data_IF_236535683860
#
_entry.id   IF_236535683860
#
_cell.length_a   1.000
_cell.length_b   1.000
_cell.length_c   1.000
_cell.angle_alpha   90.00
_cell.angle_beta   90.00
_cell.angle_gamma   90.00
#
_symmetry.space_group_name_H-M   'P 1'
#
loop_
_entity.id
_entity.type
_entity.pdbx_description
1 polymer ?
#
# COMPACT_ATOMS: atom_id res chain seq x y z
N UNK A 1 -10.84 21.39 8.12
CA UNK A 1 -9.88 19.71 7.82
C UNK A 1 -11.31 19.27 7.33
N UNK A 2 -10.96 18.69 6.14
CA UNK A 2 -11.65 17.16 5.71
C UNK A 2 -11.24 16.41 6.79
N UNK A 3 -12.13 15.35 7.30
CA UNK A 3 -12.56 14.57 8.26
C UNK A 3 -11.32 13.51 7.31
N UNK A 4 -10.97 12.76 7.96
CA UNK A 4 -9.84 11.39 7.08
C UNK A 4 -10.95 10.58 7.40
N UNK A 5 -11.18 10.22 6.07
CA UNK A 5 -12.46 8.81 5.92
C UNK A 5 -12.46 7.60 7.04
N UNK A 6 -13.61 7.91 7.59
CA UNK A 6 -13.54 7.00 8.48
C UNK A 6 -13.74 5.81 8.63
N UNK A 7 -13.35 5.11 7.25
CA UNK A 7 -13.01 4.23 6.44
C UNK A 7 -11.40 3.20 6.72
N UNK A 8 -10.84 4.57 6.30
CA UNK A 8 -9.12 4.33 6.63
C UNK A 8 -8.97 3.73 8.31
N UNK A 9 -9.37 4.68 9.01
CA UNK A 9 -9.25 4.30 10.58
C UNK A 9 -9.56 3.13 10.76
N UNK A 10 -10.73 2.96 10.41
CA UNK A 10 -11.57 1.06 10.48
C UNK A 10 -11.16 0.35 9.68
N UNK A 11 -10.49 0.21 8.68
CA UNK A 11 -9.76 -0.77 7.65
C UNK A 11 -8.63 -1.04 9.12
N UNK A 12 -7.89 0.23 9.16
CA UNK A 12 -6.85 0.00 10.14
C UNK A 12 -6.75 -0.89 11.25
N UNK A 13 -8.07 -0.25 11.98
CA UNK A 13 -8.00 -1.28 13.30
C UNK A 13 -9.13 -2.73 13.22
N UNK A 14 -9.84 -2.55 12.20
CA UNK A 14 -10.76 -3.64 11.93
C UNK A 14 -9.89 -5.07 11.33
N UNK A 15 -8.66 -4.29 10.71
CA UNK A 15 -7.51 -5.28 10.22
C UNK A 15 -7.36 -6.27 11.74
N UNK A 16 -7.59 -5.38 12.78
CA UNK A 16 -6.82 -6.80 13.74
C UNK A 16 -7.68 -8.00 13.95
N UNK A 17 -8.50 -8.10 13.52
CA UNK A 17 -9.43 -9.24 14.16
C UNK A 17 -10.13 -10.30 13.40
N UNK A 18 -10.00 -9.79 11.57
CA UNK A 18 -10.97 -10.23 10.64
C UNK A 18 -10.14 -11.48 9.36
N UNK A 19 -8.55 -11.26 9.35
CA UNK A 19 -8.29 -11.69 8.28
C UNK A 19 -7.55 -13.08 7.98
N UNK A 20 -8.54 -13.91 8.58
CA UNK A 20 -8.52 -15.05 7.88
C UNK A 20 -9.80 -15.85 6.84
N UNK A 21 -10.77 -14.60 7.01
CA UNK A 21 -11.80 -14.48 5.57
C UNK A 21 -11.24 -14.45 4.20
N UNK A 22 -10.07 -13.29 4.03
CA UNK A 22 -10.28 -13.20 2.51
C UNK A 22 -9.54 -14.20 1.62
N UNK A 23 -9.66 -15.41 1.96
CA UNK A 23 -9.74 -16.29 0.84
C UNK A 23 -10.94 -17.33 1.26
N UNK A 24 -11.67 -16.60 1.74
CA UNK A 24 -13.33 -17.54 1.54
C UNK A 24 -14.47 -16.33 2.15
N UNK A 25 -14.95 -16.23 1.22
CA UNK A 25 -16.50 -15.35 1.50
C UNK A 25 -16.87 -14.86 2.96
N UNK A 26 -16.94 -13.39 2.46
CA UNK A 26 -17.65 -12.39 2.35
C UNK A 26 -19.11 -12.70 2.16
N UNK A 27 -20.19 -13.35 2.71
CA UNK A 27 -21.42 -13.74 2.78
C UNK A 27 -21.72 -15.02 3.64
N UNK A 28 -22.76 -15.07 4.54
CA UNK A 28 -23.39 -15.91 5.23
C UNK A 28 -24.07 -16.94 3.91
N UNK A 29 -23.97 -18.24 4.30
CA UNK A 29 -24.66 -18.71 3.46
C UNK A 29 -25.75 -18.89 2.49
N UNK A 30 -26.76 -17.77 2.33
CA UNK A 30 -27.23 -16.96 1.45
C UNK A 30 -27.12 -16.07 0.18
N UNK A 31 -25.48 -16.01 0.71
CA UNK A 31 -24.60 -15.26 -0.79
C UNK A 31 -24.49 -16.27 -1.97
N UNK A 32 -24.03 -17.17 -1.28
CA UNK A 32 -23.10 -17.95 -2.08
C UNK A 32 -23.48 -18.15 -3.82
N UNK A 33 -24.55 -18.19 -3.85
CA UNK A 33 -24.95 -18.11 -5.48
C UNK A 33 -25.33 -16.67 -6.46
N UNK A 34 -25.16 -15.48 -5.83
CA UNK A 34 -25.49 -13.99 -6.24
C UNK A 34 -23.86 -13.82 -7.12
N UNK A 35 -22.85 -14.54 -6.41
CA UNK A 35 -21.72 -14.15 -6.84
C UNK A 35 -21.09 -14.65 -7.52
N UNK A 36 -21.80 -16.04 -8.21
CA UNK A 36 -21.50 -16.34 -9.57
C UNK A 36 -22.12 -15.85 -10.86
N UNK A 37 -23.54 -15.22 -10.62
CA UNK A 37 -24.44 -14.84 -11.41
C UNK A 37 -24.72 -13.50 -11.64
N UNK A 38 -24.24 -12.07 -10.85
CA UNK A 38 -23.83 -11.04 -11.74
C UNK A 38 -22.61 -10.39 -11.30
N UNK A 39 -22.41 -9.57 -12.44
CA UNK A 39 -20.91 -9.02 -12.78
C UNK A 39 -20.28 -8.31 -11.48
N UNK A 40 -19.28 -8.40 -10.57
CA UNK A 40 -18.80 -7.71 -10.01
C UNK A 40 -18.77 -6.24 -10.17
N UNK A 41 -19.29 -5.16 -9.58
CA UNK A 41 -19.36 -4.08 -10.39
C UNK A 41 -17.89 -3.71 -10.15
N UNK A 42 -17.57 -2.56 -10.69
CA UNK A 42 -15.90 -2.09 -11.43
C UNK A 42 -16.32 -0.70 -10.46
N UNK A 43 -14.92 -1.02 -10.26
CA UNK A 43 -14.54 0.99 -9.87
C UNK A 43 -14.77 1.51 -11.02
N UNK A 44 -15.55 2.57 -10.98
CA UNK A 44 -15.70 3.58 -12.37
C UNK A 44 -15.63 4.79 -12.04
N UNK A 45 -15.20 4.89 -10.59
CA UNK A 45 -14.78 6.56 -10.34
C UNK A 45 -13.87 7.06 -9.79
N UNK A 46 -12.86 8.45 -10.17
CA UNK A 46 -12.00 8.85 -9.29
C UNK A 46 -11.65 8.31 -7.77
N UNK A 47 -12.88 8.65 -6.83
CA UNK A 47 -12.75 8.67 -5.80
C UNK A 47 -12.76 7.32 -4.92
N UNK A 48 -13.18 6.66 -5.63
CA UNK A 48 -13.14 5.14 -5.21
C UNK A 48 -12.38 4.42 -5.72
N UNK A 49 -11.59 5.00 -6.66
CA UNK A 49 -10.03 4.35 -7.20
C UNK A 49 -9.10 4.91 -5.92
N UNK A 50 -8.88 6.28 -5.44
CA UNK A 50 -8.35 6.58 -4.76
C UNK A 50 -8.56 6.48 -3.01
N UNK A 51 -10.12 5.97 -2.83
CA UNK A 51 -10.08 4.84 -1.49
C UNK A 51 -9.38 3.67 -1.82
N UNK A 52 -9.66 2.92 -2.85
CA UNK A 52 -8.91 1.20 -2.81
C UNK A 52 -7.54 1.24 -2.87
N UNK A 53 -7.08 2.66 -3.48
CA UNK A 53 -5.48 2.19 -3.88
C UNK A 53 -5.59 2.60 -2.29
N UNK A 54 -5.20 3.48 -0.96
CA UNK A 54 -5.12 4.24 -0.16
C UNK A 54 -5.16 2.75 0.77
N UNK A 55 -6.56 2.04 0.37
CA UNK A 55 -7.06 0.97 1.51
C UNK A 55 -6.11 -0.05 1.18
N UNK A 56 -5.42 -0.66 0.09
CA UNK A 56 -4.56 -1.65 -0.23
C UNK A 56 -3.30 -1.15 -0.07
N UNK A 57 -2.53 -0.43 -0.02
CA UNK A 57 -1.56 0.17 0.37
C UNK A 57 -1.48 -0.48 1.91
N UNK A 58 -2.47 0.37 2.73
CA UNK A 58 -2.50 -0.13 4.36
C UNK A 58 -2.21 -1.88 4.44
N UNK A 59 -3.48 -2.38 3.39
CA UNK A 59 -3.63 -3.73 4.06
C UNK A 59 -2.29 -4.59 3.05
N UNK A 60 -1.63 -3.89 2.26
CA UNK A 60 -0.15 -4.66 1.97
C UNK A 60 0.48 -4.11 2.96
N UNK A 61 0.38 -3.51 3.23
CA UNK A 61 2.02 -3.20 4.72
C UNK A 61 1.77 -3.81 5.74
N UNK A 62 0.59 -3.29 6.46
CA UNK A 62 0.30 -4.08 7.50
C UNK A 62 0.43 -6.52 7.57
N UNK A 63 -0.03 -6.53 6.40
CA UNK A 63 0.07 -7.76 6.25
C UNK A 63 1.69 -8.74 6.34
N UNK A 64 2.54 -7.67 5.50
CA UNK A 64 3.50 -8.06 5.44
C UNK A 64 4.70 -7.92 6.84
N UNK A 65 4.22 -6.58 7.51
CA UNK A 65 4.74 -6.32 8.63
C UNK A 65 4.64 -7.27 10.03
N UNK A 66 2.86 -7.49 9.48
CA UNK A 66 2.83 -8.35 10.83
C UNK A 66 2.78 -10.11 10.02
N UNK A 67 3.44 -10.56 8.70
CA UNK A 67 3.71 -11.77 8.60
C UNK A 67 4.96 -12.29 8.86
N UNK A 68 6.00 -11.15 9.03
CA UNK A 68 7.52 -11.20 9.15
C UNK A 68 7.48 -11.42 10.58
N UNK A 69 6.72 -10.34 11.67
CA UNK A 69 6.58 -10.15 12.60
C UNK A 69 6.28 -11.99 13.38
N UNK A 70 5.26 -12.47 12.98
CA UNK A 70 4.99 -13.54 13.01
C UNK A 70 5.74 -14.87 12.63
N UNK A 71 6.79 -14.64 11.57
CA UNK A 71 7.35 -15.96 11.58
C UNK A 71 9.05 -15.38 12.36
N UNK A 72 8.82 -14.43 12.61
CA UNK A 72 10.41 -14.41 13.73
C UNK A 72 10.08 -14.92 15.06
N UNK A 73 8.63 -14.34 15.03
CA UNK A 73 8.02 -14.72 17.14
C UNK A 73 8.24 -15.94 16.98
N UNK A 74 7.85 -16.87 16.01
CA UNK A 74 7.38 -18.07 16.17
C UNK A 74 5.68 -18.24 17.27
N UNK A 75 5.52 -18.97 18.02
CA UNK A 75 4.20 -19.34 18.67
C UNK A 75 4.05 -18.24 20.11
N UNK A 76 5.74 -17.54 20.56
CA UNK A 76 5.54 -16.54 21.13
C UNK A 76 6.03 -15.38 21.65
N UNK A 77 4.80 -14.57 21.57
CA UNK A 77 5.01 -12.82 21.58
C UNK A 77 6.35 -12.58 21.94
N UNK A 78 7.14 -11.59 21.24
CA UNK A 78 8.37 -11.53 21.58
C UNK A 78 8.36 -10.71 23.06
N UNK A 79 9.07 -11.20 24.38
CA UNK A 79 8.82 -10.38 26.07
C UNK A 79 9.12 -8.91 25.55
N UNK A 80 9.69 -8.18 24.00
CA UNK A 80 9.58 -6.93 23.75
C UNK A 80 8.61 -6.55 23.44
N UNK A 81 7.59 -6.62 22.72
CA UNK A 81 6.34 -5.97 22.98
C UNK A 81 5.83 -5.21 24.02
N UNK A 82 6.17 -5.96 25.13
CA UNK A 82 5.79 -5.37 26.11
C UNK A 82 6.60 -3.69 26.44
N UNK A 83 7.79 -3.84 25.74
CA UNK A 83 8.54 -2.69 25.64
C UNK A 83 7.80 -1.52 25.04
N UNK A 84 7.69 -0.19 25.90
CA UNK A 84 7.87 1.14 24.67
C UNK A 84 8.08 1.04 23.95
N UNK A 85 9.70 1.52 24.07
CA UNK A 85 10.76 1.72 22.81
C UNK A 85 10.00 0.64 21.84
N UNK A 86 10.47 -0.26 21.85
CA UNK A 86 9.94 -1.52 20.85
C UNK A 86 8.59 -0.64 20.25
N UNK A 87 7.71 -0.36 20.79
CA UNK A 87 6.54 -0.12 20.12
C UNK A 87 6.39 1.05 19.51
N UNK A 88 7.02 1.51 20.24
CA UNK A 88 7.48 3.08 19.21
C UNK A 88 8.11 3.09 17.55
N UNK A 89 8.69 1.95 18.01
CA UNK A 89 9.74 1.48 16.88
C UNK A 89 8.95 0.91 15.45
N UNK A 90 8.14 -0.36 16.20
CA UNK A 90 7.06 -0.79 15.27
C UNK A 90 5.75 0.25 15.19
N UNK A 91 6.16 1.08 15.41
CA UNK A 91 4.91 2.27 14.86
C UNK A 91 5.01 2.83 13.30
N UNK A 92 6.25 3.10 14.04
CA UNK A 92 7.35 4.07 12.78
C UNK A 92 7.57 3.01 11.84
N UNK A 93 7.77 1.84 11.90
CA UNK A 93 7.96 0.79 11.11
C UNK A 93 6.91 0.57 9.85
N UNK A 94 5.43 0.40 11.06
CA UNK A 94 4.39 0.64 10.40
C UNK A 94 3.52 1.44 9.45
N UNK A 95 3.96 3.09 10.08
CA UNK A 95 3.56 4.31 9.13
C UNK A 95 4.59 4.17 7.81
N UNK A 96 6.19 3.71 8.25
CA UNK A 96 6.65 3.83 7.12
C UNK A 96 6.59 2.95 6.19
N UNK A 97 5.81 1.68 6.35
CA UNK A 97 5.54 0.29 5.55
C UNK A 97 4.55 1.12 4.43
N UNK A 98 3.48 1.61 5.03
CA UNK A 98 2.49 2.16 4.76
C UNK A 98 2.87 3.10 3.31
N UNK A 99 3.69 3.89 3.87
CA UNK A 99 4.23 5.43 2.95
C UNK A 99 4.68 4.59 1.55
N UNK A 100 5.77 4.08 2.01
CA UNK A 100 6.46 3.13 1.08
C UNK A 100 5.59 2.40 -0.12
N UNK A 101 4.37 1.31 0.55
CA UNK A 101 3.54 0.53 -0.50
C UNK A 101 2.54 1.51 -0.77
N UNK A 102 2.07 2.69 -0.44
CA UNK A 102 1.25 3.71 -0.90
C UNK A 102 2.24 4.22 -2.00
N UNK A 103 3.51 4.92 -2.22
CA UNK A 103 4.35 5.17 -3.69
C UNK A 103 3.77 4.52 -4.70
N UNK A 104 4.35 2.57 -4.00
CA UNK A 104 4.42 1.76 -4.72
C UNK A 104 3.48 1.22 -5.56
N UNK A 105 2.20 1.41 -5.16
CA UNK A 105 0.82 1.03 -5.41
C UNK A 105 0.42 2.14 -6.58
N UNK A 106 0.66 3.59 -6.16
CA UNK A 106 0.26 4.55 -6.95
C UNK A 106 1.20 4.62 -8.56
N UNK A 107 2.62 3.71 -8.19
CA UNK A 107 3.37 3.94 -9.46
C UNK A 107 2.65 3.14 -9.90
N UNK A 108 2.15 1.67 -9.42
CA UNK A 108 1.80 0.45 -10.94
C UNK A 108 0.30 1.04 -10.82
N UNK A 109 -0.57 2.10 -10.36
CA UNK A 109 -2.16 2.39 -10.81
C UNK A 109 -1.50 3.45 -12.11
N UNK A 110 -0.70 4.12 -11.99
CA UNK A 110 0.29 4.43 -13.18
C UNK A 110 0.09 4.23 -13.96
N UNK A 111 0.95 3.09 -13.93
CA UNK A 111 1.18 2.14 -15.18
C UNK A 111 0.04 1.55 -15.05
N UNK A 112 -1.13 0.70 -15.09
CA UNK A 112 -2.26 -0.10 -15.48
C UNK A 112 -3.20 1.56 -16.51
N UNK A 113 -3.45 2.33 -15.72
CA UNK A 113 -3.90 3.83 -16.41
C UNK A 113 -3.63 3.97 -17.60
N UNK A 114 -2.37 3.84 -17.36
CA UNK A 114 -1.66 4.61 -19.06
C UNK A 114 -1.23 3.55 -19.69
N UNK A 115 -0.99 2.26 -19.36
CA UNK A 115 -1.30 0.98 -20.57
C UNK A 115 -3.29 0.80 -21.19
N UNK A 116 -3.63 1.19 -20.26
CA UNK A 116 -5.54 1.28 -20.42
C UNK A 116 -5.50 2.51 -21.54
N UNK A 117 -5.30 3.39 -21.10
CA UNK A 117 -6.00 5.18 -21.58
C UNK A 117 -4.95 5.79 -22.48
N UNK A 118 -3.26 4.66 -22.87
CA UNK A 118 -2.27 5.71 -23.60
C UNK A 118 -1.58 6.44 -23.00
N UNK A 119 -1.05 7.77 -23.42
CA UNK A 119 0.05 8.81 -23.11
C UNK A 119 -0.65 9.16 -21.70
N UNK A 120 0.77 9.64 -21.19
CA UNK A 120 0.33 9.86 -19.46
C UNK A 120 -0.01 11.77 -19.71
N UNK A 121 -1.39 11.88 -19.55
CA UNK A 121 -2.01 12.90 -18.74
C UNK A 121 -1.69 13.48 -17.77
N UNK A 122 -1.27 14.87 -17.81
CA UNK A 122 -0.67 15.86 -16.59
C UNK A 122 -1.77 15.70 -15.27
N UNK A 123 -2.99 15.23 -16.01
CA UNK A 123 -4.11 15.37 -14.78
C UNK A 123 -4.14 13.93 -14.13
N UNK A 124 -3.71 12.96 -14.71
CA UNK A 124 -3.15 11.34 -14.10
C UNK A 124 -2.28 11.68 -13.31
N UNK A 125 -0.84 12.59 -13.21
CA UNK A 125 0.13 12.48 -12.28
C UNK A 125 -0.31 13.55 -11.20
N UNK A 126 -1.02 14.51 -11.54
CA UNK A 126 -1.61 16.00 -10.41
C UNK A 126 -2.08 15.07 -9.71
N UNK A 127 -3.47 14.36 -9.80
CA UNK A 127 -4.32 13.05 -9.58
C UNK A 127 -3.65 12.56 -8.27
N UNK A 128 -2.55 11.78 -8.74
CA UNK A 128 -1.88 10.87 -7.78
C UNK A 128 -1.21 11.21 -7.13
N UNK A 129 -0.32 12.37 -7.25
CA UNK A 129 -0.27 13.47 -5.79
C UNK A 129 -1.07 13.70 -5.08
N UNK A 130 -2.10 13.89 -5.20
CA UNK A 130 -3.13 14.07 -4.77
C UNK A 130 -3.92 12.93 -3.74
N UNK A 131 -3.94 12.22 -4.39
CA UNK A 131 -4.10 10.99 -3.73
C UNK A 131 -2.85 10.10 -2.76
N UNK A 132 -1.68 10.62 -3.21
CA UNK A 132 -0.60 10.22 -2.15
C UNK A 132 -0.91 11.32 -1.29
N UNK A 133 -0.65 11.96 -0.66
CA UNK A 133 -0.68 13.58 0.15
C UNK A 133 -1.86 12.76 1.01
N UNK A 134 -3.10 12.88 0.06
CA UNK A 134 -4.11 12.75 0.93
C UNK A 134 -4.51 10.86 1.77
N UNK A 135 -3.96 9.62 1.06
CA UNK A 135 -3.06 8.98 1.83
C UNK A 135 -2.29 8.88 3.29
N UNK A 136 -1.31 9.88 3.02
CA UNK A 136 -0.57 10.08 4.22
C UNK A 136 -1.43 10.64 5.52
N UNK A 137 -1.95 11.80 5.04
CA UNK A 137 -2.46 12.72 5.72
C UNK A 137 -3.89 12.01 6.49
N UNK A 138 -4.13 10.45 5.72
CA UNK A 138 -5.44 9.93 6.66
C UNK A 138 -5.06 8.96 7.75
N UNK A 139 -3.31 8.62 7.78
CA UNK A 139 -2.75 8.38 9.10
C UNK A 139 -1.58 9.24 10.15
N UNK A 140 -2.26 8.82 11.52
CA UNK A 140 -1.38 9.65 12.51
C UNK A 140 0.16 9.53 12.36
N UNK A 141 1.00 10.72 12.25
CA UNK A 141 2.54 10.19 12.40
C UNK A 141 3.02 9.81 13.44
N UNK A 142 4.17 8.98 13.50
CA UNK A 142 4.33 8.22 14.53
C UNK A 142 5.06 9.52 14.97
N UNK A 143 5.27 9.54 16.58
CA UNK A 143 6.44 10.12 17.23
C UNK A 143 7.75 10.82 17.08
N UNK A 144 8.21 9.35 16.01
CA UNK A 144 9.84 9.22 16.22
C UNK A 144 10.36 9.65 15.05
N UNK A 145 9.92 9.67 14.12
CA UNK A 145 10.73 9.97 12.79
C UNK A 145 10.12 9.90 11.07
N UNK A 146 8.53 10.42 11.75
CA UNK A 146 7.79 10.35 10.32
C UNK A 146 7.76 12.21 9.35
N UNK A 147 8.37 12.16 8.46
CA UNK A 147 8.12 13.57 7.83
C UNK A 147 7.49 13.22 6.29
N UNK A 148 6.01 13.51 6.90
CA UNK A 148 4.64 13.17 5.32
C UNK A 148 5.85 14.29 4.22
N UNK A 149 5.84 15.06 4.62
CA UNK A 149 6.46 16.09 3.10
C UNK A 149 7.32 15.78 2.86
N UNK A 150 8.60 15.35 3.30
CA UNK A 150 9.91 14.04 2.39
C UNK A 150 9.21 12.98 1.72
N UNK A 151 8.59 12.12 2.50
CA UNK A 151 7.49 11.19 1.81
C UNK A 151 6.71 11.30 0.78
N UNK A 152 6.51 13.10 0.62
CA UNK A 152 5.36 12.91 -0.47
C UNK A 152 6.27 13.81 -1.49
N UNK A 153 7.42 14.46 -1.58
CA UNK A 153 8.10 14.83 -2.28
C UNK A 153 9.19 13.91 -3.01
N UNK A 154 9.60 13.00 -1.97
CA UNK A 154 10.08 11.42 -2.54
C UNK A 154 9.68 10.57 -3.69
N UNK A 155 8.54 10.62 -3.48
CA UNK A 155 7.20 10.38 -4.19
C UNK A 155 7.10 10.90 -5.25
N UNK A 156 6.93 12.04 -5.80
CA UNK A 156 6.40 13.47 -6.31
C UNK A 156 7.29 12.76 -7.26
N UNK A 157 9.36 13.35 -7.04
CA UNK A 157 10.13 12.88 -7.77
C UNK A 157 10.19 11.97 -8.56
N UNK A 158 9.80 10.50 -8.07
CA UNK A 158 9.76 9.22 -8.46
C UNK A 158 8.41 8.89 -9.53
N UNK A 159 7.46 9.63 -9.69
CA UNK A 159 6.39 10.04 -9.96
C UNK A 159 6.30 10.35 -11.57
N UNK A 160 7.34 11.70 -11.53
CA UNK A 160 7.97 12.48 -12.29
C UNK A 160 8.94 11.71 -13.40
N UNK A 161 10.28 11.12 -12.33
CA UNK A 161 11.07 10.33 -13.24
C UNK A 161 9.98 8.75 -14.34
N UNK A 162 8.94 8.32 -13.61
CA UNK A 162 8.73 7.20 -14.08
C UNK A 162 7.77 7.81 -15.40
N UNK A 163 7.08 9.10 -15.29
CA UNK A 163 6.38 9.57 -16.54
C UNK A 163 7.18 9.95 -17.69
N UNK A 164 8.47 9.68 -17.41
CA UNK A 164 9.72 10.46 -18.64
C UNK A 164 9.61 9.08 -19.35
N UNK A 165 9.75 7.56 -18.78
CA UNK A 165 10.34 6.59 -19.04
C UNK A 165 8.99 5.64 -19.39
N UNK A 166 9.36 4.24 -20.01
CA UNK A 166 8.63 3.41 -20.30
C UNK A 166 8.25 2.74 -19.00
N UNK A 167 6.64 2.42 -18.80
CA UNK A 167 6.60 1.99 -17.74
C UNK A 167 7.35 0.68 -16.91
N UNK A 168 8.03 0.65 -15.47
CA UNK A 168 8.73 -0.15 -15.03
C UNK A 168 7.35 -1.79 -15.03
N UNK A 169 8.29 -2.87 -14.91
CA UNK A 169 7.71 -3.88 -14.82
C UNK A 169 7.19 -3.73 -12.75
N UNK A 170 5.85 -4.04 -12.69
CA UNK A 170 5.35 -4.78 -11.67
C UNK A 170 5.84 -4.84 -10.16
N UNK A 171 7.00 -6.19 -10.64
CA UNK A 171 8.03 -6.63 -10.08
C UNK A 171 9.53 -5.62 -9.88
N UNK A 172 9.66 -4.91 -10.25
CA UNK A 172 10.48 -4.18 -10.32
C UNK A 172 10.04 -2.83 -9.19
N UNK A 173 9.00 -2.28 -9.54
CA UNK A 173 8.41 -1.48 -8.05
C UNK A 173 8.48 -1.90 -6.92
N UNK A 174 7.58 -3.52 -7.19
CA UNK A 174 7.44 -3.84 -5.53
C UNK A 174 8.47 -4.30 -4.69
N UNK A 175 9.60 -4.60 -5.42
CA UNK A 175 11.29 -4.53 -4.73
C UNK A 175 11.73 -3.52 -4.08
N UNK A 176 11.27 -2.51 -4.30
CA UNK A 176 11.65 -0.91 -3.59
C UNK A 176 11.29 -0.85 -2.38
N UNK A 177 9.64 -1.51 -2.65
CA UNK A 177 8.87 -1.37 -0.97
C UNK A 177 9.52 -2.41 -0.37
N UNK A 178 9.48 -3.82 -0.69
CA UNK A 178 10.18 -5.32 -0.40
C UNK A 178 11.05 -4.69 -0.01
N UNK A 179 12.29 -3.92 0.25
CA UNK A 179 13.41 -3.64 0.78
C UNK A 179 13.06 -2.32 1.89
N UNK A 180 12.77 -1.09 1.11
CA UNK A 180 12.23 -0.11 2.14
C UNK A 180 11.70 -0.86 3.68
N UNK A 181 10.91 -1.40 3.29
CA UNK A 181 10.09 -2.09 4.78
C UNK A 181 11.06 -2.67 5.38
N UNK A 182 11.98 -3.52 4.66
CA UNK A 182 13.00 -4.31 5.25
C UNK A 182 14.12 -3.65 6.09
N UNK A 183 14.54 -2.34 5.72
CA UNK A 183 15.17 -1.40 6.66
C UNK A 183 14.83 -0.68 7.16
N UNK A 184 13.49 -0.83 7.83
CA UNK A 184 12.97 0.08 8.72
C UNK A 184 12.31 -0.68 9.42
N UNK A 185 12.41 -2.99 9.92
CA UNK A 185 11.99 -3.11 10.50
C UNK A 185 13.43 -2.94 12.02
N UNK A 186 12.25 -3.08 12.95
CA UNK A 186 13.11 -2.97 14.27
C UNK A 186 14.23 -4.07 14.57
N UNK A 187 15.64 -3.71 14.22
CA UNK A 187 16.22 -4.93 14.74
C UNK A 187 15.77 -6.40 15.64
N UNK A 188 15.82 -7.40 15.51
CA UNK A 188 15.46 -8.55 16.28
C UNK A 188 17.07 -9.10 16.85
N UNK A 189 17.24 -8.56 17.92
CA UNK A 189 18.85 -9.41 18.74
C UNK A 189 19.74 -10.49 17.93
N UNK A 190 20.62 -10.47 17.46
CA UNK A 190 21.30 -11.58 17.35
C UNK A 190 21.57 -12.22 15.68
N UNK A 191 21.51 -11.30 14.93
CA UNK A 191 21.44 -12.40 13.95
C UNK A 191 22.66 -11.68 12.56
N UNK A 192 23.09 -12.76 12.22
CA UNK A 192 24.30 -12.80 11.66
C UNK A 192 23.76 -12.18 9.87
N UNK A 193 24.63 -12.05 9.03
CA UNK A 193 24.55 -11.43 8.11
C UNK A 193 23.71 -12.05 6.87
N UNK A 194 24.17 -13.71 6.54
CA UNK A 194 23.07 -14.91 6.25
C UNK A 194 21.86 -14.58 6.89
N UNK A 195 21.44 -14.81 7.82
CA UNK A 195 20.08 -14.89 8.09
C UNK A 195 19.39 -13.55 7.85
N UNK A 196 20.20 -12.43 7.88
CA UNK A 196 19.85 -10.68 7.90
C UNK A 196 19.49 -10.72 6.24
N UNK A 197 20.45 -11.28 5.18
CA UNK A 197 19.61 -11.86 3.66
C UNK A 197 18.55 -12.54 3.87
N UNK A 198 18.67 -13.87 4.05
CA UNK A 198 17.57 -14.07 3.98
C UNK A 198 16.06 -13.47 4.57
N UNK A 199 16.06 -13.19 5.43
CA UNK A 199 14.98 -12.33 5.57
C UNK A 199 14.59 -11.42 5.43
N UNK A 200 15.38 -10.18 4.82
CA UNK A 200 15.76 -9.56 3.51
C UNK A 200 14.88 -10.19 2.61
N UNK A 201 15.18 -11.46 1.98
CA UNK A 201 14.50 -12.04 0.48
C UNK A 201 13.12 -12.44 0.89
N UNK A 202 12.58 -12.84 2.07
CA UNK A 202 11.26 -13.40 2.26
C UNK A 202 10.49 -12.28 2.93
N UNK A 203 10.86 -11.10 3.11
CA UNK A 203 10.15 -9.73 2.97
C UNK A 203 9.98 -9.48 1.67
N UNK A 204 11.21 -9.07 0.83
CA UNK A 204 11.13 -8.45 -0.65
C UNK A 204 9.78 -9.38 -1.27
N UNK A 205 9.82 -10.90 -1.25
CA UNK A 205 9.33 -11.82 -1.78
C UNK A 205 7.57 -11.84 -1.49
N UNK A 206 7.16 -11.61 -0.30
CA UNK A 206 5.80 -11.21 0.50
C UNK A 206 5.56 -9.86 0.12
N UNK A 207 6.12 -8.97 -0.32
CA UNK A 207 5.30 -7.88 -0.53
C UNK A 207 5.18 -7.74 -1.91
N UNK A 208 6.56 -8.21 -2.85
CA UNK A 208 5.95 -8.22 -4.05
C UNK A 208 4.91 -9.73 -4.80
N UNK A 209 4.45 -10.90 -4.22
CA UNK A 209 3.86 -11.38 -4.42
C UNK A 209 2.31 -10.50 -4.25
N UNK A 210 2.45 -9.49 -3.07
CA UNK A 210 1.15 -8.83 -2.75
C UNK A 210 0.82 -7.55 -3.77
N UNK A 211 1.60 -7.36 -4.03
CA UNK A 211 1.66 -6.00 -5.04
C UNK A 211 1.22 -6.28 -6.69
N UNK A 212 2.12 -7.97 -6.97
CA UNK A 212 1.46 -8.41 -8.27
C UNK A 212 0.17 -8.86 -8.09
N UNK A 213 -0.52 -9.82 -7.11
CA UNK A 213 -1.70 -9.77 -6.98
C UNK A 213 -2.81 -8.67 -7.13
N UNK A 214 -2.28 -7.45 -6.86
CA UNK A 214 -3.05 -6.26 -6.71
C UNK A 214 -3.23 -5.74 -8.07
N UNK A 215 -1.68 -5.73 -8.68
CA UNK A 215 -2.20 -4.89 -10.48
C UNK A 215 -2.90 -6.10 -11.03
N UNK A 216 -2.85 -7.45 -11.20
CA UNK A 216 -3.69 -8.30 -11.13
C UNK A 216 -5.46 -7.62 -11.02
N UNK A 217 -5.66 -7.73 -10.03
CA UNK A 217 -7.12 -7.21 -9.49
C UNK A 217 -7.36 -5.78 -9.72
N UNK A 218 -6.26 -4.55 -10.07
CA UNK A 218 -6.71 -3.50 -10.64
C UNK A 218 -7.59 -3.92 -11.94
N UNK A 219 -7.09 -5.12 -13.03
CA UNK A 219 -7.50 -5.73 -14.35
C UNK A 219 -8.89 -6.08 -13.97
N UNK A 220 -8.86 -6.77 -12.96
CA UNK A 220 -10.38 -7.22 -12.99
C UNK A 220 -11.53 -6.21 -12.31
N UNK A 221 -11.10 -5.41 -10.94
CA UNK A 221 -11.93 -4.60 -10.03
C UNK A 221 -12.16 -3.25 -10.84
N UNK A 222 -11.13 -2.66 -11.70
CA UNK A 222 -11.26 -1.25 -11.88
C UNK A 222 -11.49 -0.95 -13.85
N UNK A 223 -12.13 -0.34 -13.96
CA UNK A 223 -12.59 0.09 -15.40
C UNK A 223 -11.32 1.12 -15.96
N UNK A 224 -10.11 0.55 -15.54
CA UNK A 224 -9.00 1.44 -16.10
C UNK A 224 -9.30 2.45 -17.33
N UNK A 225 -9.86 2.04 -18.75
CA UNK A 225 -10.23 2.40 -19.72
C UNK A 225 -11.58 3.17 -19.27
N UNK A 226 -12.34 3.24 -18.83
CA UNK A 226 -13.21 4.15 -18.60
C UNK A 226 -13.69 5.04 -17.18
N UNK A 227 -12.54 4.89 -16.48
CA UNK A 227 -12.12 5.86 -15.55
C UNK A 227 -12.18 7.39 -15.86
N UNK A 228 -13.18 8.53 -15.56
CA UNK A 228 -12.94 9.45 -15.53
C UNK A 228 -11.87 10.35 -14.63
N UNK A 229 -10.47 10.45 -14.85
CA UNK A 229 -9.61 11.38 -13.79
C UNK A 229 -10.27 12.91 -13.92
N UNK A 230 -10.38 13.60 -12.80
CA UNK A 230 -10.01 14.67 -12.73
C UNK A 230 -9.03 15.45 -13.63
N UNK A 231 -9.39 16.86 -14.23
CA UNK A 231 -8.72 17.53 -14.65
C UNK A 231 -7.34 18.19 -13.96
N UNK A 232 -6.19 18.01 -14.26
CA UNK A 232 -4.71 18.26 -14.07
C UNK A 232 -5.02 20.00 -13.12
N UNK A 233 -5.49 19.97 -12.03
CA UNK A 233 -4.98 20.62 -10.66
C UNK A 233 -4.08 21.68 -11.09
N UNK A 234 -4.14 22.67 -11.03
CA UNK A 234 -2.96 23.84 -10.84
C UNK A 234 -2.57 23.67 -9.00
N UNK A 235 -1.85 22.39 -9.18
CA UNK A 235 -0.97 22.51 -7.43
C UNK A 235 -0.27 23.56 -7.26
N UNK A 236 -0.22 24.68 -6.23
CA UNK A 236 0.55 25.67 -6.32
C UNK A 236 1.67 24.82 -5.25
N UNK A 237 2.51 24.86 -5.33
CA UNK A 237 3.84 23.91 -4.62
C UNK A 237 4.15 25.25 -3.42
N UNK A 238 3.57 24.22 -2.16
CA UNK A 238 3.92 24.68 -1.21
C UNK A 238 5.30 23.22 -0.17
#
# INVERSE_FOLDING_TARGET
MPAAPKRALEAMQGALWENYGYLAGFGGVTGGLKRILLPRPRIASADELADYLIATAARVAQSSVRSYFRARAGFRAPPSLGDAEFRARLESTRWEAYAVCLADILLIAERELRVAQGRPRRGLLDWLRTVHRNGLDSYPLPVERADRAARHRAFVDRLAAAADMPPDSTDAIARHAGQAIFDNMPEYERSDDTRRRRDAAVMINSVRFRMLAFARDMEEVVDCAGIVLPAAQTVDDI
#
